data_IF_638374566159
#
_entry.id   IF_638374566159
#
_cell.length_a   1.000
_cell.length_b   1.000
_cell.length_c   1.000
_cell.angle_alpha   90.00
_cell.angle_beta   90.00
_cell.angle_gamma   90.00
#
_symmetry.space_group_name_H-M   'P 1'
#
loop_
_entity.id
_entity.type
_entity.pdbx_description
1 polymer ?
#
# COMPACT_ATOMS: atom_id res chain seq x y z
N UNK A 1 -15.39 -15.13 31.76
CA UNK A 1 -14.49 -14.33 31.13
C UNK A 1 -15.39 -14.67 29.32
N UNK A 2 -15.89 -13.48 29.59
CA UNK A 2 -16.38 -14.19 27.50
C UNK A 2 -15.06 -13.12 26.91
N UNK A 3 -15.12 -14.18 25.63
CA UNK A 3 -14.06 -14.21 24.24
C UNK A 3 -14.79 -12.74 23.95
N UNK A 4 -13.89 -11.38 24.08
CA UNK A 4 -14.70 -10.08 23.11
C UNK A 4 -13.90 -10.83 21.85
N UNK A 5 -15.42 -11.11 20.67
CA UNK A 5 -15.13 -11.37 19.65
C UNK A 5 -14.59 -10.09 18.95
N UNK A 6 -13.44 -9.66 18.71
CA UNK A 6 -12.77 -9.17 18.15
C UNK A 6 -13.08 -9.21 16.65
N UNK A 7 -13.66 -8.02 16.12
CA UNK A 7 -13.93 -8.41 14.44
C UNK A 7 -12.79 -9.36 13.78
N UNK A 8 -12.68 -9.72 12.58
CA UNK A 8 -12.04 -10.31 12.01
C UNK A 8 -11.67 -8.82 10.84
N UNK A 9 -10.24 -8.65 10.45
CA UNK A 9 -9.66 -7.76 8.97
C UNK A 9 -10.37 -8.80 7.82
N UNK A 10 -10.36 -7.79 6.77
CA UNK A 10 -10.96 -8.17 5.47
C UNK A 10 -10.44 -7.50 4.68
N UNK A 11 -9.70 -7.61 3.28
CA UNK A 11 -9.38 -6.56 2.09
C UNK A 11 -9.99 -6.55 0.97
N UNK A 12 -10.60 -5.45 1.05
CA UNK A 12 -11.30 -4.77 -0.52
C UNK A 12 -10.24 -4.41 -1.32
N UNK A 13 -10.63 -5.29 -2.61
CA UNK A 13 -10.08 -4.20 -4.02
C UNK A 13 -11.41 -3.60 -4.31
N UNK A 14 -11.55 -2.04 -4.37
CA UNK A 14 -12.78 -1.19 -4.80
C UNK A 14 -12.36 -0.82 -6.00
N UNK A 15 -13.38 -0.90 -6.88
CA UNK A 15 -12.87 -0.20 -8.05
C UNK A 15 -13.49 0.83 -9.02
N UNK A 16 -12.71 1.95 -9.01
CA UNK A 16 -13.39 3.66 -8.89
C UNK A 16 -12.89 3.81 -10.59
N UNK A 17 -14.10 4.41 -11.36
CA UNK A 17 -13.66 4.82 -12.49
C UNK A 17 -13.84 6.58 -12.86
N UNK A 18 -12.84 7.09 -13.13
CA UNK A 18 -12.71 8.52 -13.18
C UNK A 18 -12.82 9.14 -14.12
N UNK A 19 -13.51 9.71 -14.53
CA UNK A 19 -13.64 10.54 -16.06
C UNK A 19 -13.39 11.80 -15.88
N UNK A 20 -12.78 12.47 -16.76
CA UNK A 20 -11.94 14.26 -16.54
C UNK A 20 -13.07 14.62 -17.88
N UNK A 21 -13.89 16.01 -17.98
CA UNK A 21 -14.72 16.35 -19.05
C UNK A 21 -13.62 16.37 -20.39
N UNK A 22 -14.18 16.12 -21.18
CA UNK A 22 -13.15 16.55 -22.78
C UNK A 22 -12.02 15.33 -22.96
N UNK A 23 -12.06 14.72 -22.00
CA UNK A 23 -10.62 13.17 -22.07
C UNK A 23 -11.17 12.42 -23.04
N UNK A 24 -10.75 11.09 -23.74
CA UNK A 24 -11.15 10.65 -24.40
C UNK A 24 -11.03 9.42 -24.12
N UNK A 25 -10.28 9.43 -22.82
CA UNK A 25 -10.15 7.47 -21.68
C UNK A 25 -10.78 8.44 -20.59
N UNK A 26 -11.16 7.21 -19.75
CA UNK A 26 -10.84 6.78 -18.53
C UNK A 26 -9.90 6.58 -17.67
N UNK A 27 -9.71 7.05 -15.95
CA UNK A 27 -8.99 6.79 -15.24
C UNK A 27 -9.29 5.50 -14.19
N UNK A 28 -8.92 4.33 -13.86
CA UNK A 28 -9.78 2.98 -13.32
C UNK A 28 -8.68 2.74 -12.38
N UNK A 29 -9.21 3.46 -10.97
CA UNK A 29 -8.62 2.98 -9.95
C UNK A 29 -8.94 1.61 -9.24
N UNK A 30 -8.20 0.72 -8.47
CA UNK A 30 -8.34 -0.43 -7.83
C UNK A 30 -7.95 0.06 -6.72
N UNK A 31 -8.33 0.26 -5.60
CA UNK A 31 -8.27 0.93 -4.34
C UNK A 31 -8.00 -0.59 -3.48
N UNK A 32 -7.19 -0.75 -2.43
CA UNK A 32 -7.12 -1.84 -1.23
C UNK A 32 -7.46 -1.01 -0.40
N UNK A 33 -8.51 -1.54 0.24
CA UNK A 33 -9.18 -1.21 1.42
C UNK A 33 -9.11 -1.81 2.65
N UNK A 34 -8.57 -1.83 3.70
CA UNK A 34 -8.58 -2.69 4.95
C UNK A 34 -10.08 -2.39 5.60
N UNK A 35 -10.91 -3.67 6.15
CA UNK A 35 -11.94 -3.49 6.36
C UNK A 35 -12.35 -4.44 7.68
N UNK A 36 -13.04 -3.73 8.99
CA UNK A 36 -12.81 -4.83 10.08
C UNK A 36 -14.47 -4.84 10.02
N UNK A 37 -15.21 -6.19 10.32
CA UNK A 37 -15.97 -6.61 10.45
C UNK A 37 -16.11 -8.10 10.94
N UNK A 38 -17.07 -8.50 11.85
CA UNK A 38 -17.75 -10.04 12.15
C UNK A 38 -17.91 -10.53 11.67
N UNK A 39 -18.43 -10.65 10.23
CA UNK A 39 -18.66 -11.85 9.34
C UNK A 39 -17.97 -11.30 7.59
N UNK A 40 -17.99 -12.15 6.82
CA UNK A 40 -17.90 -12.12 4.91
C UNK A 40 -19.31 -11.14 4.88
N UNK A 41 -20.20 -11.30 5.47
CA UNK A 41 -21.20 -10.62 4.39
C UNK A 41 -21.45 -9.47 5.32
N UNK A 42 -20.90 -9.03 6.44
CA UNK A 42 -20.75 -7.88 7.35
C UNK A 42 -19.71 -6.87 5.95
N UNK A 43 -18.42 -7.41 6.44
CA UNK A 43 -17.18 -6.81 5.45
C UNK A 43 -17.77 -6.34 3.66
N UNK A 44 -18.51 -7.19 3.51
CA UNK A 44 -19.33 -6.71 1.78
C UNK A 44 -19.80 -5.71 1.96
N UNK A 45 -21.33 -5.23 2.73
CA UNK A 45 -21.55 -4.26 3.28
C UNK A 45 -20.91 -3.13 3.04
N UNK A 46 -19.87 -3.23 4.19
CA UNK A 46 -18.94 -1.98 4.41
C UNK A 46 -18.11 -1.85 3.15
N UNK A 47 -17.51 -2.80 2.85
CA UNK A 47 -16.75 -2.48 1.46
C UNK A 47 -17.76 -1.89 0.31
N UNK A 48 -18.82 -2.13 0.27
CA UNK A 48 -19.65 -1.84 -0.96
C UNK A 48 -19.93 0.10 -0.53
N UNK A 49 -20.26 -0.01 1.30
CA UNK A 49 -20.33 1.58 1.54
C UNK A 49 -19.34 2.13 1.39
N UNK A 50 -18.11 2.12 1.77
CA UNK A 50 -17.25 2.57 1.44
C UNK A 50 -16.45 2.76 -0.23
N UNK A 51 -16.88 2.17 -1.17
CA UNK A 51 -16.54 2.68 -2.02
C UNK A 51 -18.15 3.94 -2.96
N UNK A 52 -19.36 3.46 -2.62
CA UNK A 52 -20.35 4.59 -2.89
C UNK A 52 -19.83 5.72 -1.87
N UNK A 53 -19.25 5.95 -1.01
CA UNK A 53 -18.70 7.33 0.38
C UNK A 53 -17.88 7.81 -0.82
N UNK A 54 -16.69 7.06 -1.62
CA UNK A 54 -15.80 7.81 -2.77
C UNK A 54 -16.42 8.26 -3.66
N UNK A 55 -17.57 8.18 -3.90
CA UNK A 55 -18.17 8.83 -5.48
C UNK A 55 -18.09 10.15 -5.16
N UNK A 56 -18.00 10.89 -6.27
CA UNK A 56 -17.14 12.52 -6.40
C UNK A 56 -17.29 13.26 -7.65
N UNK A 57 -17.86 14.56 -7.42
CA UNK A 57 -17.50 15.48 -8.56
C UNK A 57 -16.97 16.87 -8.05
N UNK A 58 -16.03 17.34 -8.49
CA UNK A 58 -14.72 18.37 -8.24
C UNK A 58 -14.43 18.66 -9.90
N UNK A 59 -13.94 19.77 -9.79
CA UNK A 59 -13.22 20.42 -10.68
C UNK A 59 -11.58 20.43 -10.84
N UNK A 60 -10.91 19.88 -11.60
CA UNK A 60 -9.37 20.27 -11.48
C UNK A 60 -8.90 21.07 -11.73
N UNK A 61 -7.59 21.55 -11.48
CA UNK A 61 -6.52 22.74 -11.70
C UNK A 61 -6.94 23.90 -13.25
N UNK A 62 -7.20 23.10 -13.96
CA UNK A 62 -7.64 23.19 -15.31
C UNK A 62 -9.06 23.65 -15.52
N UNK A 63 -9.93 23.74 -14.58
CA UNK A 63 -11.38 23.62 -14.76
C UNK A 63 -12.14 22.99 -15.14
N UNK A 64 -11.75 21.71 -15.23
CA UNK A 64 -12.51 20.46 -15.94
C UNK A 64 -13.04 19.77 -14.90
N UNK A 65 -14.56 19.49 -15.31
CA UNK A 65 -15.37 18.65 -14.14
C UNK A 65 -14.73 17.05 -14.03
N UNK A 66 -13.98 16.75 -12.88
CA UNK A 66 -14.16 15.30 -13.05
C UNK A 66 -15.09 14.65 -12.38
N UNK A 67 -15.67 13.33 -12.63
CA UNK A 67 -16.43 12.41 -11.92
C UNK A 67 -15.70 10.64 -11.76
N UNK A 68 -15.93 10.84 -9.89
CA UNK A 68 -15.60 9.96 -9.60
C UNK A 68 -16.61 8.71 -9.41
N UNK A 69 -16.75 7.42 -10.16
CA UNK A 69 -18.04 6.86 -10.02
C UNK A 69 -17.73 4.98 -9.87
N UNK A 70 -17.93 4.44 -8.50
CA UNK A 70 -18.12 3.21 -7.71
C UNK A 70 -18.62 2.35 -8.80
N UNK A 71 -17.64 1.46 -8.88
CA UNK A 71 -18.27 0.33 -10.31
C UNK A 71 -18.05 -1.05 -9.41
N UNK A 72 -17.92 -1.09 -8.28
CA UNK A 72 -18.18 -2.67 -7.59
C UNK A 72 -16.86 -2.97 -6.65
N UNK A 73 -16.70 -4.26 -6.80
CA UNK A 73 -15.63 -4.64 -5.69
C UNK A 73 -15.18 -5.93 -7.06
N UNK A 74 -13.92 -5.83 -7.00
CA UNK A 74 -12.62 -6.74 -7.81
C UNK A 74 -12.58 -8.22 -7.04
N UNK A 75 -11.98 -7.75 -5.59
CA UNK A 75 -12.15 -8.88 -5.03
C UNK A 75 -12.31 -8.49 -3.21
N UNK A 76 -12.80 -9.52 -2.70
CA UNK A 76 -12.87 -9.25 -0.92
C UNK A 76 -12.34 -10.68 -0.18
N UNK A 77 -11.02 -10.41 0.39
CA UNK A 77 -10.59 -11.55 1.16
C UNK A 77 -9.95 -11.63 2.77
N UNK A 78 -10.65 -12.32 3.49
CA UNK A 78 -10.16 -12.20 5.02
C UNK A 78 -8.71 -12.55 5.07
N UNK A 79 -8.39 -11.62 5.83
CA UNK A 79 -6.75 -11.99 6.59
C UNK A 79 -6.90 -12.59 7.86
N UNK A 80 -6.70 -13.96 7.59
CA UNK A 80 -7.06 -14.46 8.49
C UNK A 80 -5.48 -14.62 9.95
N UNK A 81 -4.70 -14.04 10.30
CA UNK A 81 -3.20 -13.57 10.65
C UNK A 81 -4.31 -12.16 11.23
N UNK A 82 -3.39 -11.77 12.33
CA UNK A 82 -3.16 -10.37 12.97
C UNK A 82 -2.07 -9.56 12.28
N UNK A 83 -2.82 -8.31 12.29
CA UNK A 83 -1.73 -7.50 11.20
C UNK A 83 -0.31 -6.89 12.00
N UNK A 84 0.77 -7.40 11.57
CA UNK A 84 1.68 -7.35 11.82
C UNK A 84 2.77 -7.30 11.42
N UNK A 85 4.30 -6.77 11.27
CA UNK A 85 5.39 -6.62 10.37
C UNK A 85 5.75 -7.70 9.79
N UNK A 86 5.61 -7.60 8.52
CA UNK A 86 6.11 -8.86 7.32
C UNK A 86 4.90 -9.40 7.06
N UNK A 87 3.59 -8.96 7.42
CA UNK A 87 2.78 -10.11 7.90
C UNK A 87 2.09 -10.22 6.23
N UNK A 88 1.26 -10.76 5.54
CA UNK A 88 0.59 -10.74 4.19
C UNK A 88 -0.67 -10.65 4.50
N UNK A 89 -1.08 -9.51 3.22
CA UNK A 89 -2.58 -8.90 3.29
C UNK A 89 -3.16 -9.56 2.24
N UNK A 90 -2.79 -9.92 0.59
CA UNK A 90 -3.22 -10.89 0.07
C UNK A 90 -2.10 -10.95 -0.72
N UNK A 91 -2.47 -12.58 -1.55
CA UNK A 91 -1.87 -13.03 -2.59
C UNK A 91 -2.16 -12.90 -3.89
N UNK A 92 -1.60 -13.15 -4.53
CA UNK A 92 -2.15 -13.32 -6.25
C UNK A 92 -1.30 -14.89 -7.00
N UNK A 93 -2.13 -15.92 -7.35
CA UNK A 93 -1.27 -16.65 -7.98
C UNK A 93 -1.25 -17.15 -9.55
N UNK A 94 -0.15 -17.28 -9.88
CA UNK A 94 -0.42 -17.17 -11.52
C UNK A 94 0.69 -19.03 -11.87
N UNK A 95 0.21 -19.25 -12.60
CA UNK A 95 0.48 -21.03 -12.97
C UNK A 95 1.18 -20.52 -14.75
N UNK A 96 2.13 -21.11 -14.38
CA UNK A 96 2.85 -21.13 -16.10
C UNK A 96 3.78 -20.09 -16.84
N UNK A 97 3.87 -18.99 -16.01
CA UNK A 97 4.92 -17.86 -16.41
C UNK A 97 6.54 -18.32 -16.99
N UNK A 98 7.18 -17.90 -18.20
CA UNK A 98 8.20 -17.72 -18.29
C UNK A 98 9.16 -17.05 -17.30
N UNK A 99 10.45 -17.34 -17.63
CA UNK A 99 10.90 -16.34 -16.61
C UNK A 99 11.13 -14.78 -17.33
N UNK A 100 10.74 -14.33 -18.30
CA UNK A 100 10.78 -13.15 -18.91
C UNK A 100 9.49 -12.65 -18.32
N UNK A 101 8.29 -13.24 -18.49
CA UNK A 101 7.06 -12.52 -17.76
C UNK A 101 7.53 -12.41 -16.06
N UNK A 102 8.23 -13.53 -15.48
CA UNK A 102 8.01 -13.25 -14.06
C UNK A 102 9.20 -12.07 -13.90
N UNK A 103 10.42 -11.36 -14.70
CA UNK A 103 11.09 -10.30 -14.89
C UNK A 103 10.28 -8.88 -15.10
N UNK A 104 9.13 -8.92 -15.90
CA UNK A 104 8.46 -8.42 -15.80
C UNK A 104 7.53 -7.77 -14.85
N UNK A 105 7.35 -8.63 -13.51
CA UNK A 105 6.94 -8.54 -12.61
C UNK A 105 7.53 -7.64 -11.32
N UNK A 106 8.75 -6.97 -11.89
CA UNK A 106 9.72 -6.77 -10.63
C UNK A 106 10.17 -5.65 -11.56
N UNK A 107 10.16 -4.74 -10.41
CA UNK A 107 10.32 -3.17 -10.76
C UNK A 107 11.40 -2.43 -10.12
N UNK A 108 12.73 -2.49 -10.16
CA UNK A 108 14.14 -1.62 -9.68
C UNK A 108 13.58 -0.56 -9.01
N UNK A 109 14.72 -0.15 -8.12
CA UNK A 109 14.12 -0.16 -6.55
C UNK A 109 13.62 1.77 -7.10
N UNK A 110 14.16 2.43 -7.56
CA UNK A 110 13.86 3.49 -8.53
C UNK A 110 12.37 3.91 -9.00
N UNK A 111 12.15 2.90 -9.33
CA UNK A 111 10.58 2.39 -10.11
C UNK A 111 9.48 2.25 -8.82
N UNK A 112 9.74 1.92 -7.82
CA UNK A 112 9.00 1.21 -6.40
C UNK A 112 7.81 2.83 -6.29
N UNK A 113 6.95 2.43 -5.97
CA UNK A 113 5.94 3.27 -6.14
C UNK A 113 6.47 4.88 -4.70
N UNK A 114 6.90 4.24 -3.62
CA UNK A 114 7.94 4.97 -2.43
C UNK A 114 8.77 5.58 -2.86
N UNK A 115 9.71 5.10 -4.00
CA UNK A 115 11.26 5.88 -4.13
C UNK A 115 10.58 6.42 -5.74
N UNK A 116 10.13 6.72 -6.70
CA UNK A 116 9.45 7.09 -7.72
C UNK A 116 9.21 8.39 -7.64
N UNK A 117 9.91 9.43 -8.48
CA UNK A 117 10.01 10.93 -8.37
C UNK A 117 8.98 11.17 -9.46
N UNK A 118 8.27 12.21 -8.90
CA UNK A 118 6.54 12.34 -9.90
C UNK A 118 7.59 12.92 -11.00
N UNK A 119 7.45 12.94 -12.37
CA UNK A 119 8.37 13.31 -13.42
C UNK A 119 6.65 14.18 -14.75
N UNK A 120 6.50 15.44 -14.35
CA UNK A 120 5.53 15.83 -15.32
C UNK A 120 5.68 15.41 -16.52
N UNK A 121 6.63 15.30 -17.29
CA UNK A 121 6.86 14.84 -18.57
C UNK A 121 6.43 13.26 -18.72
N UNK A 122 6.66 12.32 -18.08
CA UNK A 122 6.15 11.12 -18.26
C UNK A 122 5.13 10.72 -17.35
N UNK A 123 4.50 11.41 -16.92
CA UNK A 123 3.02 11.12 -16.02
C UNK A 123 2.22 12.15 -17.15
N UNK A 124 2.50 12.62 -17.63
CA UNK A 124 1.20 13.68 -18.56
C UNK A 124 0.17 13.31 -19.01
N UNK A 125 0.72 11.60 -19.79
CA UNK A 125 -0.34 10.61 -20.64
C UNK A 125 -1.78 10.56 -19.55
N UNK A 126 -1.82 10.62 -18.67
CA UNK A 126 -2.91 10.42 -17.61
C UNK A 126 -3.54 11.64 -17.41
N UNK A 127 -5.04 11.74 -17.71
CA UNK A 127 -6.04 13.50 -17.86
C UNK A 127 -5.38 13.45 -16.11
N UNK A 128 -5.53 14.71 -15.83
CA UNK A 128 -5.28 15.64 -14.87
C UNK A 128 -6.87 15.58 -14.02
N UNK A 129 -6.14 14.38 -12.95
CA UNK A 129 -7.25 13.52 -12.22
C UNK A 129 -7.46 14.50 -10.21
N UNK A 130 -6.37 15.59 -10.33
CA UNK A 130 -5.81 16.10 -9.21
C UNK A 130 -7.04 17.31 -8.71
N UNK A 131 -7.93 16.60 -7.82
CA UNK A 131 -8.72 17.92 -6.77
C UNK A 131 -8.02 19.21 -6.80
N UNK A 132 -8.25 20.39 -7.64
CA UNK A 132 -7.95 21.85 -7.12
C UNK A 132 -7.75 22.21 -5.84
N UNK A 133 -8.93 21.83 -5.07
CA UNK A 133 -9.31 22.12 -3.93
C UNK A 133 -8.15 22.35 -2.49
N UNK A 134 -7.29 21.21 -3.07
CA UNK A 134 -6.13 20.03 -2.38
C UNK A 134 -4.98 20.79 -2.38
N UNK A 135 -5.31 21.36 -3.93
CA UNK A 135 -3.85 22.34 -4.22
C UNK A 135 -3.40 23.27 -3.89
N UNK A 136 -4.99 24.15 -3.49
CA UNK A 136 -5.29 25.54 -2.68
C UNK A 136 -4.77 25.61 -1.52
N UNK A 137 -4.95 24.35 -0.52
CA UNK A 137 -4.71 24.39 0.72
C UNK A 137 -3.48 23.75 1.55
N UNK A 138 -2.83 23.61 0.82
CA UNK A 138 -1.10 22.67 0.56
C UNK A 138 -0.36 24.16 0.89
N UNK A 139 0.08 24.79 2.41
CA UNK A 139 0.93 25.77 2.18
C UNK A 139 2.01 24.51 1.72
N UNK A 140 2.92 25.53 0.56
CA UNK A 140 4.28 24.83 0.41
C UNK A 140 5.23 24.22 1.87
N UNK A 141 5.36 23.12 1.58
CA UNK A 141 6.41 22.52 2.61
C UNK A 141 7.39 23.21 2.21
N UNK A 142 8.41 24.02 2.85
CA UNK A 142 9.09 24.58 2.91
C UNK A 142 10.01 23.58 3.10
N UNK A 143 10.85 22.93 1.77
CA UNK A 143 11.24 22.01 1.77
C UNK A 143 13.04 22.67 2.37
N UNK A 144 13.17 22.73 3.54
CA UNK A 144 14.54 22.63 3.90
C UNK A 144 15.55 22.26 3.51
N UNK A 145 16.47 22.83 2.47
CA UNK A 145 17.50 22.21 1.57
C UNK A 145 18.16 21.93 3.04
N UNK A 146 17.81 20.08 2.75
CA UNK A 146 18.90 19.42 3.38
C UNK A 146 20.71 19.25 2.83
N UNK A 147 20.84 19.91 1.78
CA UNK A 147 21.76 20.56 1.62
C UNK A 147 22.79 21.32 2.87
N UNK A 148 22.33 21.45 3.91
CA UNK A 148 22.97 21.84 4.87
C UNK A 148 23.63 21.27 6.56
N UNK A 149 22.44 20.38 6.33
CA UNK A 149 22.59 18.86 7.57
C UNK A 149 24.16 18.52 7.49
N UNK A 150 25.38 19.17 7.80
CA UNK A 150 26.30 18.93 8.27
C UNK A 150 25.87 17.83 9.46
N UNK A 151 25.54 16.86 9.74
CA UNK A 151 25.52 15.98 10.73
C UNK A 151 26.32 14.94 10.37
N UNK A 152 27.92 14.67 10.67
CA UNK A 152 28.40 13.16 10.85
C UNK A 152 27.67 13.12 11.79
N UNK A 153 26.58 11.88 11.83
CA UNK A 153 26.11 10.67 12.66
C UNK A 153 27.37 9.53 12.25
N UNK A 154 27.97 9.83 13.86
CA UNK A 154 28.55 8.96 14.27
C UNK A 154 27.88 6.94 14.01
N UNK A 155 27.44 6.55 12.90
CA UNK A 155 27.63 5.27 12.57
C UNK A 155 28.76 4.33 12.62
N UNK A 156 28.44 3.73 14.21
CA UNK A 156 28.95 3.53 15.08
C UNK A 156 29.61 1.81 13.55
N UNK A 157 30.78 1.72 12.91
CA UNK A 157 31.01 1.14 12.16
C UNK A 157 31.00 -0.85 12.75
N UNK A 158 30.12 -1.08 11.91
CA UNK A 158 29.68 -2.17 13.03
C UNK A 158 30.88 -3.73 12.81
N UNK A 159 31.41 -4.23 13.61
CA UNK A 159 32.53 -4.37 13.23
C UNK A 159 31.67 -6.32 12.93
N UNK A 160 32.36 -6.80 11.50
CA UNK A 160 31.66 -7.81 11.07
C UNK A 160 32.14 -9.51 11.77
N UNK A 161 33.44 -8.61 12.41
CA UNK A 161 33.48 -9.89 13.49
C UNK A 161 33.07 -10.23 14.85
N UNK A 162 32.62 -9.21 15.63
CA UNK A 162 31.94 -8.93 16.10
C UNK A 162 30.32 -9.82 16.16
N UNK A 163 30.03 -9.05 15.13
CA UNK A 163 28.39 -9.76 14.36
C UNK A 163 28.37 -11.44 14.67
N UNK A 164 29.10 -12.04 13.75
CA UNK A 164 30.29 -13.39 13.57
C UNK A 164 30.20 -14.28 14.99
N UNK A 165 30.99 -13.61 16.02
CA UNK A 165 31.13 -14.35 17.02
C UNK A 165 30.05 -14.14 17.87
N UNK A 166 29.07 -13.67 17.86
CA UNK A 166 27.94 -13.63 18.89
C UNK A 166 26.78 -14.40 18.01
N UNK A 167 27.04 -14.74 16.34
CA UNK A 167 25.89 -15.62 15.75
C UNK A 167 26.56 -16.82 16.36
N UNK A 168 27.47 -17.07 16.06
CA UNK A 168 28.50 -18.64 16.49
C UNK A 168 28.43 -19.09 17.67
N UNK A 169 27.97 -18.03 18.86
CA UNK A 169 27.65 -18.31 20.21
C UNK A 169 26.24 -18.68 20.56
N UNK A 170 25.22 -17.79 19.92
CA UNK A 170 23.72 -18.74 20.18
C UNK A 170 23.84 -19.48 19.20
N UNK A 171 24.73 -20.13 18.54
CA UNK A 171 24.69 -21.51 17.48
C UNK A 171 25.39 -22.71 18.46
N UNK A 172 25.76 -22.48 19.17
CA UNK A 172 26.61 -23.28 20.35
C UNK A 172 26.01 -23.40 21.45
N UNK A 173 24.98 -22.43 22.05
CA UNK A 173 24.08 -23.11 22.92
C UNK A 173 22.77 -24.02 22.34
N UNK A 174 23.10 -24.86 23.84
CA UNK A 174 22.45 -26.01 23.75
C UNK A 174 20.55 -25.50 23.89
N UNK A 175 19.97 -26.07 22.87
CA UNK A 175 18.76 -25.75 22.39
C UNK A 175 18.40 -27.11 23.57
N UNK A 176 17.64 -26.38 24.90
CA UNK A 176 16.84 -27.05 25.86
C UNK A 176 15.49 -27.89 25.39
N UNK A 177 15.70 -28.92 24.74
CA UNK A 177 14.41 -29.41 24.05
C UNK A 177 13.65 -30.15 25.10
N UNK A 178 13.63 -29.78 26.37
CA UNK A 178 12.83 -30.61 27.05
C UNK A 178 11.85 -29.65 28.62
N UNK A 179 10.49 -29.59 27.93
CA UNK A 179 9.09 -29.21 28.86
C UNK A 179 8.15 -28.43 27.82
N UNK A 180 7.38 -28.95 27.11
CA UNK A 180 6.21 -28.80 26.62
C UNK A 180 5.40 -30.05 26.09
N UNK A 181 5.19 -31.11 26.82
CA UNK A 181 4.00 -32.02 26.78
C UNK A 181 3.73 -32.86 28.34
N UNK A 182 3.11 -31.72 28.73
CA UNK A 182 1.96 -32.06 29.53
C UNK A 182 0.88 -32.03 29.90
#
# INVERSE_FOLDING_TARGET
MGASKQGKWYVAEIVEEIHVEGAEENVVHRNLVLIRANSAEEAFQKAMAHGQEGEMIYDNPQGQRVTSTFRGLSNLTEIYTDLEDGEEITYYQWVGLDEDEIQSMLLPKDELDIFRQWNEEEDSDVPDIRARALLEEVPQPAYEDEASATAEEDLEEIDPQAVLAEVERILREPRDTREDYR
#
